data_IF_816604138940
#
_entry.id   IF_816604138940
#
_cell.length_a   1.000
_cell.length_b   1.000
_cell.length_c   1.000
_cell.angle_alpha   90.00
_cell.angle_beta   90.00
_cell.angle_gamma   90.00
#
_symmetry.space_group_name_H-M   'P 1'
#
loop_
_entity.id
_entity.type
_entity.pdbx_description
1 polymer ?
#
# COMPACT_ATOMS: atom_id res chain seq x y z
N UNK A 1 5.54 28.49 6.83
CA UNK A 1 4.73 28.17 4.95
C UNK A 1 5.59 27.88 3.85
N UNK A 2 6.48 28.99 3.95
CA UNK A 2 7.33 29.15 2.53
C UNK A 2 7.73 28.11 2.76
N UNK A 3 8.78 27.31 3.83
CA UNK A 3 10.06 26.78 4.04
C UNK A 3 8.65 25.00 3.73
N UNK A 4 7.80 24.85 4.39
CA UNK A 4 7.25 23.50 4.37
C UNK A 4 6.86 23.33 2.52
N UNK A 5 6.30 24.53 1.87
CA UNK A 5 6.06 24.43 0.26
C UNK A 5 7.23 24.31 0.28
N UNK A 6 8.33 24.55 0.51
CA UNK A 6 9.59 24.06 -0.75
C UNK A 6 9.73 22.91 -0.14
N UNK A 7 10.08 21.96 1.09
CA UNK A 7 9.99 20.65 0.85
C UNK A 7 9.03 20.06 0.38
N UNK A 8 7.78 20.29 0.98
CA UNK A 8 6.87 19.80 -0.41
C UNK A 8 6.62 19.70 -1.78
N UNK A 9 7.48 20.55 -2.28
CA UNK A 9 7.70 20.79 -3.77
C UNK A 9 8.81 20.10 -4.73
N UNK A 10 10.38 19.65 -3.51
CA UNK A 10 11.19 19.11 -3.59
C UNK A 10 10.64 17.13 -3.66
N UNK A 11 10.07 17.10 -2.44
CA UNK A 11 9.31 15.98 -2.29
C UNK A 11 8.32 15.65 -4.03
N UNK A 12 7.57 15.91 -4.32
CA UNK A 12 6.34 16.03 -4.96
C UNK A 12 7.41 16.03 -6.69
N UNK A 13 8.45 16.70 -6.65
CA UNK A 13 9.08 17.03 -7.79
C UNK A 13 9.96 15.52 -7.95
N UNK A 14 10.56 15.03 -6.82
CA UNK A 14 11.44 14.08 -6.96
C UNK A 14 10.06 12.55 -7.45
N UNK A 15 8.75 12.59 -6.81
CA UNK A 15 7.87 11.72 -7.21
C UNK A 15 7.34 11.84 -8.60
N UNK A 16 7.21 13.32 -9.23
CA UNK A 16 6.74 13.25 -10.52
C UNK A 16 7.34 13.33 -11.49
N UNK A 17 8.75 13.55 -11.23
CA UNK A 17 10.04 13.49 -12.40
C UNK A 17 11.27 12.92 -12.66
N UNK A 18 11.33 12.40 -10.99
CA UNK A 18 12.44 11.78 -10.22
C UNK A 18 12.41 9.83 -10.15
N UNK A 19 11.11 9.65 -10.78
CA UNK A 19 10.67 8.19 -9.99
C UNK A 19 10.57 7.69 -8.75
N UNK A 20 11.62 8.71 -7.82
CA UNK A 20 11.00 8.27 -6.67
C UNK A 20 9.63 7.81 -5.62
N UNK A 21 9.58 6.85 -5.24
CA UNK A 21 8.31 6.63 -4.16
C UNK A 21 8.46 7.51 -3.01
N UNK A 22 6.88 8.15 -3.05
CA UNK A 22 6.60 9.41 -2.26
C UNK A 22 7.57 9.08 -0.53
N UNK A 23 7.22 7.58 -0.07
CA UNK A 23 7.90 7.24 1.37
C UNK A 23 9.30 7.01 0.93
N UNK A 24 9.68 6.80 -0.21
CA UNK A 24 11.26 6.70 0.22
C UNK A 24 11.41 8.32 -0.14
N UNK A 25 11.09 9.60 -0.73
CA UNK A 25 11.15 11.10 -0.95
C UNK A 25 11.31 11.40 -0.15
N UNK A 26 10.38 11.54 1.10
CA UNK A 26 10.19 11.90 1.95
C UNK A 26 11.36 11.49 3.21
N UNK A 27 11.67 10.29 3.03
CA UNK A 27 12.73 9.55 4.14
C UNK A 27 14.12 10.65 3.86
N UNK A 28 14.11 10.29 2.40
CA UNK A 28 15.92 11.48 2.11
C UNK A 28 15.70 12.81 2.07
N UNK A 29 14.50 13.38 1.83
CA UNK A 29 14.24 14.97 1.64
C UNK A 29 14.33 15.38 3.28
N UNK A 30 15.62 16.17 3.65
CA UNK A 30 15.60 17.01 5.12
C UNK A 30 14.45 17.48 5.06
N UNK A 31 13.70 17.82 6.47
CA UNK A 31 12.81 17.98 6.84
C UNK A 31 13.09 18.32 7.91
N UNK A 32 12.38 19.58 8.64
CA UNK A 32 12.14 20.07 9.90
C UNK A 32 11.21 19.43 10.77
N UNK A 33 11.30 18.95 12.11
CA UNK A 33 10.53 17.59 12.63
C UNK A 33 9.48 18.31 12.89
N UNK A 34 9.07 19.40 13.24
CA UNK A 34 7.66 20.61 13.46
C UNK A 34 7.08 20.68 12.06
N UNK A 35 7.75 20.33 10.86
CA UNK A 35 7.00 20.47 9.92
C UNK A 35 6.79 19.15 9.05
N UNK A 36 7.36 18.07 9.50
CA UNK A 36 6.87 16.53 9.14
C UNK A 36 6.06 16.12 8.99
N UNK A 37 4.96 16.60 9.80
CA UNK A 37 3.29 15.99 9.84
C UNK A 37 2.70 16.53 8.52
N UNK A 38 2.38 17.85 8.43
CA UNK A 38 2.10 18.66 7.87
C UNK A 38 2.46 18.77 6.21
N UNK A 39 4.25 18.53 5.86
CA UNK A 39 4.40 18.19 4.85
C UNK A 39 4.08 16.60 4.11
N UNK A 40 4.00 15.60 5.32
CA UNK A 40 3.92 14.30 4.72
C UNK A 40 2.34 14.42 4.38
N UNK A 41 1.07 15.37 5.19
CA UNK A 41 0.03 15.39 4.97
C UNK A 41 -0.39 16.06 3.49
N UNK A 42 0.29 17.07 3.47
CA UNK A 42 -0.13 18.12 1.92
C UNK A 42 0.68 16.56 0.41
N UNK A 43 1.68 16.33 0.66
CA UNK A 43 2.38 14.95 -0.21
C UNK A 43 1.60 14.17 -0.93
N UNK A 44 1.26 13.66 0.34
CA UNK A 44 0.09 12.38 0.27
C UNK A 44 -0.79 13.15 -0.76
N UNK A 45 -1.80 13.75 0.40
CA UNK A 45 -3.00 14.51 -0.02
C UNK A 45 -3.08 14.46 -1.44
N UNK A 46 -1.90 15.54 -2.00
CA UNK A 46 -1.39 15.64 -3.83
C UNK A 46 -1.62 14.49 -4.25
N UNK A 47 -1.05 13.64 -4.17
CA UNK A 47 -0.98 12.37 -4.51
C UNK A 47 -2.48 11.40 -4.77
N UNK A 48 -2.95 11.91 -3.45
CA UNK A 48 -4.30 11.08 -3.41
C UNK A 48 -5.23 11.19 -4.14
N UNK A 49 -5.16 12.52 -4.21
CA UNK A 49 -6.48 13.77 -5.18
C UNK A 49 -5.53 14.13 -6.49
N UNK A 50 -4.04 13.43 -7.37
CA UNK A 50 -3.67 13.80 -7.90
C UNK A 50 -4.53 14.21 -9.42
N UNK A 51 -5.35 12.98 -9.93
CA UNK A 51 -6.74 12.78 -11.14
C UNK A 51 -7.23 14.29 -11.28
N UNK A 52 -7.77 14.43 -9.81
CA UNK A 52 -9.00 14.89 -9.14
C UNK A 52 -8.42 16.76 -9.70
N UNK A 53 -7.30 16.87 -9.40
CA UNK A 53 -6.39 18.19 -9.46
C UNK A 53 -6.08 18.47 -10.87
N UNK A 54 -5.29 17.42 -11.61
CA UNK A 54 -5.38 17.71 -12.94
C UNK A 54 -6.21 17.77 -13.78
N UNK A 55 -7.36 17.25 -13.06
CA UNK A 55 -8.74 17.95 -13.94
C UNK A 55 -9.51 19.04 -13.53
N UNK A 56 -9.29 19.37 -12.38
CA UNK A 56 -9.68 20.55 -11.89
C UNK A 56 -8.65 21.91 -13.25
N UNK A 57 -7.77 21.55 -12.85
CA UNK A 57 -6.76 22.27 -13.94
C UNK A 57 -6.77 22.82 -14.65
N UNK A 58 -7.30 21.58 -15.75
CA UNK A 58 -7.50 21.16 -17.68
C UNK A 58 -9.17 22.26 -17.26
N UNK A 59 -10.02 21.88 -16.38
CA UNK A 59 -10.77 22.99 -16.94
C UNK A 59 -10.68 24.05 -16.66
N UNK A 60 -10.15 24.82 -15.59
CA UNK A 60 -9.42 26.22 -15.41
C UNK A 60 -8.46 26.94 -16.58
N UNK A 61 -7.79 26.13 -16.75
CA UNK A 61 -6.66 26.59 -18.11
C UNK A 61 -6.99 25.77 -19.86
N UNK A 62 -6.72 27.31 -20.63
CA UNK A 62 -7.20 26.57 -21.78
C UNK A 62 -6.01 25.82 -22.42
N UNK A 63 -4.91 26.40 -21.35
CA UNK A 63 -3.25 25.94 -21.41
C UNK A 63 -3.02 24.97 -21.04
N UNK A 64 -2.58 23.57 -21.05
CA UNK A 64 -1.75 22.91 -20.02
C UNK A 64 -0.31 23.27 -19.17
N UNK A 65 -0.54 23.90 -18.43
CA UNK A 65 0.85 24.56 -17.54
C UNK A 65 2.23 23.46 -17.23
N UNK A 66 3.18 23.60 -17.48
CA UNK A 66 4.28 23.35 -17.28
C UNK A 66 4.48 21.97 -16.32
N UNK A 67 5.18 20.68 -16.06
CA UNK A 67 5.04 19.64 -14.19
C UNK A 67 5.02 20.94 -13.38
N UNK A 68 6.09 21.58 -13.51
CA UNK A 68 6.79 22.23 -12.16
C UNK A 68 5.65 23.69 -11.92
N UNK A 69 5.16 23.69 -12.82
CA UNK A 69 3.85 24.72 -12.55
C UNK A 69 2.58 24.12 -11.55
N UNK A 70 2.29 23.04 -12.54
CA UNK A 70 1.22 22.33 -12.22
C UNK A 70 1.62 21.81 -10.26
N UNK A 71 2.60 21.13 -9.84
CA UNK A 71 3.07 20.49 -9.11
C UNK A 71 2.47 22.00 -7.96
N UNK A 72 3.19 23.63 -7.90
CA UNK A 72 2.55 24.69 -7.22
C UNK A 72 1.07 24.65 -7.19
N UNK A 73 0.74 24.16 -8.48
CA UNK A 73 -0.96 24.52 -8.26
C UNK A 73 -1.33 24.09 -7.54
N UNK A 74 -1.06 22.11 -7.76
CA UNK A 74 -2.16 21.14 -6.83
C UNK A 74 -1.59 21.31 -5.60
N UNK A 75 -0.64 21.78 -5.09
CA UNK A 75 -0.13 21.93 -3.60
C UNK A 75 -1.21 22.97 -3.17
N UNK A 76 -1.18 24.35 -3.79
CA UNK A 76 -2.14 25.22 -3.34
C UNK A 76 -3.46 24.93 -3.46
N UNK A 77 -3.85 24.08 -4.48
CA UNK A 77 -5.46 23.48 -4.85
C UNK A 77 -5.79 23.12 -3.49
N UNK A 78 -4.85 22.04 -3.00
CA UNK A 78 -5.08 20.73 -2.00
C UNK A 78 -4.43 21.57 -0.61
N UNK A 79 -4.05 22.67 -0.58
CA UNK A 79 -4.03 23.37 0.84
C UNK A 79 -5.58 24.33 1.13
N UNK A 80 -5.93 24.43 0.06
CA UNK A 80 -7.13 25.68 0.04
C UNK A 80 -8.32 24.79 0.51
N UNK A 81 -8.63 23.57 -0.79
CA UNK A 81 -9.78 22.96 -0.75
C UNK A 81 -10.13 21.95 0.37
N UNK A 82 -8.43 21.16 0.49
CA UNK A 82 -8.85 19.50 1.59
C UNK A 82 -8.54 20.65 3.18
N UNK A 83 -7.47 20.82 2.77
CA UNK A 83 -6.93 22.15 4.50
C UNK A 83 -7.64 22.88 5.23
N UNK A 84 -8.55 23.90 4.09
CA UNK A 84 -9.02 24.79 4.49
C UNK A 84 -7.95 26.13 5.22
N UNK A 85 -7.11 25.85 4.12
CA UNK A 85 -5.76 26.68 4.61
C UNK A 85 -6.40 28.49 3.75
N UNK A 86 -6.28 29.49 4.10
CA UNK A 86 -6.69 30.70 4.00
C UNK A 86 -6.29 31.28 2.70
N UNK A 87 -6.49 31.41 1.46
CA UNK A 87 -6.26 31.84 0.52
C UNK A 87 -5.66 32.21 0.45
N UNK A 88 -5.54 33.40 0.64
CA UNK A 88 -4.27 34.46 0.71
C UNK A 88 -2.71 33.79 0.81
N UNK A 89 -2.41 33.12 2.35
CA UNK A 89 -1.51 32.94 2.96
C UNK A 89 -0.98 31.61 1.69
N UNK A 90 -2.10 30.68 1.22
CA UNK A 90 -1.15 29.50 0.27
C UNK A 90 -0.55 30.67 -1.13
N UNK A 91 -1.40 31.54 -1.61
CA UNK A 91 -1.24 32.49 -2.54
C UNK A 91 0.13 32.68 -2.51
N UNK A 92 0.35 33.94 -1.74
CA UNK A 92 1.67 34.25 -1.07
C UNK A 92 2.70 34.08 -0.87
N UNK A 93 2.80 33.17 -0.30
CA UNK A 93 3.62 31.85 -0.11
C UNK A 93 3.86 30.99 -1.57
N UNK A 94 3.25 30.57 -2.15
CA UNK A 94 3.35 29.88 -3.37
C UNK A 94 4.01 30.58 -4.31
N UNK A 95 3.72 31.60 -4.85
CA UNK A 95 4.37 32.81 -5.57
C UNK A 95 5.73 33.58 -5.06
N UNK A 96 6.26 33.26 -4.03
CA UNK A 96 7.14 34.18 -3.24
C UNK A 96 8.35 32.56 -3.91
N UNK A 97 7.69 30.84 -3.56
CA UNK A 97 8.48 29.76 -4.14
C UNK A 97 8.85 29.91 -5.22
N UNK A 98 7.83 30.46 -6.13
CA UNK A 98 8.01 30.26 -7.55
C UNK A 98 9.14 31.39 -8.19
N UNK A 99 9.02 32.52 -7.43
CA UNK A 99 10.25 33.94 -7.46
C UNK A 99 11.50 32.98 -7.35
N UNK A 100 11.87 32.14 -5.54
CA UNK A 100 12.72 31.37 -5.50
C UNK A 100 13.63 30.29 -6.16
N UNK A 101 12.06 29.91 -7.09
CA UNK A 101 12.95 28.87 -7.75
C UNK A 101 13.11 28.90 -9.31
N UNK A 102 13.68 30.55 -9.61
CA UNK A 102 13.67 31.16 -11.10
C UNK A 102 12.39 30.69 -12.31
N UNK A 103 11.03 30.53 -11.50
CA UNK A 103 10.07 30.73 -11.99
C UNK A 103 8.76 31.95 -12.02
N UNK A 104 9.58 33.30 -11.79
CA UNK A 104 9.09 34.57 -11.16
C UNK A 104 8.11 34.48 -12.32
N UNK A 105 8.33 34.80 -13.32
CA UNK A 105 7.52 34.88 -14.63
C UNK A 105 6.10 34.13 -14.37
N UNK A 106 6.23 33.04 -13.74
CA UNK A 106 4.53 32.36 -13.69
C UNK A 106 3.66 33.03 -12.07
N UNK A 107 4.50 34.02 -11.50
CA UNK A 107 4.13 34.01 -10.50
C UNK A 107 2.42 35.08 -10.59
N UNK A 108 2.17 35.91 -11.30
CA UNK A 108 1.57 36.86 -11.94
C UNK A 108 -0.09 35.45 -12.40
N UNK A 109 0.08 34.66 -13.06
CA UNK A 109 -0.78 33.15 -13.40
C UNK A 109 -1.38 32.24 -12.21
N UNK A 110 0.07 31.93 -11.04
CA UNK A 110 -0.05 31.12 -9.92
C UNK A 110 -1.69 32.19 -8.92
N UNK A 111 -1.16 33.21 -8.87
CA UNK A 111 -1.78 33.82 -7.80
C UNK A 111 -3.50 34.20 -8.61
N UNK A 112 -3.33 34.18 -9.79
CA UNK A 112 -4.83 34.97 -10.99
C UNK A 112 -5.62 33.29 -10.74
N UNK A 113 -4.97 32.01 -10.94
CA UNK A 113 -5.31 30.60 -10.74
C UNK A 113 -5.78 30.47 -9.47
N UNK A 114 -5.28 30.45 -8.45
CA UNK A 114 -5.49 30.03 -7.30
C UNK A 114 -7.14 30.72 -6.76
N UNK A 115 -6.87 32.21 -6.99
CA UNK A 115 -7.55 32.90 -6.77
C UNK A 115 -9.21 32.68 -7.65
N UNK A 116 -8.75 32.35 -8.07
CA UNK A 116 -9.84 31.96 -9.64
C UNK A 116 -11.01 30.49 -8.92
N UNK A 117 -9.96 29.61 -8.43
CA UNK A 117 -10.05 28.24 -7.86
C UNK A 117 -10.67 28.28 -6.72
N UNK A 118 -10.75 29.13 -5.69
CA UNK A 118 -11.19 29.19 -4.87
C UNK A 118 -12.65 29.67 -4.83
N UNK A 119 -12.94 29.81 -5.75
CA UNK A 119 -14.06 30.59 -5.66
C UNK A 119 -15.00 29.62 -7.26
N UNK A 120 -14.58 28.70 -7.78
CA UNK A 120 -14.78 28.00 -9.14
C UNK A 120 -15.81 26.60 -8.59
N UNK A 121 -17.15 26.60 -9.06
CA UNK A 121 -17.81 25.20 -9.21
C UNK A 121 -17.16 24.63 -10.39
N UNK A 122 -16.39 23.17 -10.09
CA UNK A 122 -16.11 22.37 -10.82
C UNK A 122 -17.03 21.41 -11.28
N UNK A 123 -17.81 21.30 -12.56
CA UNK A 123 -18.57 20.33 -12.80
C UNK A 123 -17.65 18.71 -13.14
N UNK A 124 -18.34 17.68 -12.57
CA UNK A 124 -17.56 16.62 -13.09
C UNK A 124 -18.17 16.32 -14.55
N UNK A 125 -17.17 15.03 -15.11
CA UNK A 125 -17.32 15.03 -16.91
C UNK A 125 -18.73 14.15 -16.50
N UNK A 126 -19.64 13.76 -17.65
CA UNK A 126 -20.60 13.59 -17.67
C UNK A 126 -20.68 11.86 -18.46
N UNK A 127 -19.58 11.61 -18.79
CA UNK A 127 -19.18 9.90 -19.08
C UNK A 127 -18.46 9.48 -17.50
N UNK A 128 -19.53 8.61 -17.12
CA UNK A 128 -19.66 7.53 -16.38
C UNK A 128 -18.03 6.95 -15.73
N UNK A 129 -17.20 6.84 -16.34
CA UNK A 129 -16.11 6.03 -16.48
C UNK A 129 -14.81 6.99 -15.84
N UNK A 130 -15.54 8.13 -16.35
CA UNK A 130 -14.19 9.47 -16.32
C UNK A 130 -14.47 10.19 -14.99
N UNK A 131 -16.11 10.09 -15.04
CA UNK A 131 -16.80 10.75 -13.73
C UNK A 131 -15.84 10.05 -12.28
N UNK A 132 -16.12 8.78 -12.07
CA UNK A 132 -15.75 7.98 -11.12
C UNK A 132 -14.33 8.23 -10.92
N UNK A 133 -13.30 8.39 -12.13
CA UNK A 133 -11.92 8.60 -12.19
C UNK A 133 -12.16 10.03 -11.49
N UNK A 134 -12.11 10.94 -11.89
CA UNK A 134 -12.24 12.36 -11.36
C UNK A 134 -12.94 12.31 -9.83
N UNK A 135 -13.64 11.79 -9.52
CA UNK A 135 -14.53 11.92 -8.12
C UNK A 135 -13.59 11.12 -7.22
N UNK A 136 -12.95 10.36 -7.45
CA UNK A 136 -12.40 9.49 -6.41
C UNK A 136 -10.56 9.21 -6.64
N UNK A 137 -10.10 9.98 -7.88
CA UNK A 137 -8.81 10.10 -8.32
C UNK A 137 -8.15 8.75 -8.50
N UNK A 138 -8.94 8.17 -9.34
CA UNK A 138 -8.61 6.71 -10.07
C UNK A 138 -7.93 6.59 -10.95
N UNK A 139 -7.12 5.82 -12.25
CA UNK A 139 -6.64 5.71 -13.14
C UNK A 139 -8.38 5.27 -13.78
N UNK A 140 -8.13 5.67 -15.11
CA UNK A 140 -9.73 4.74 -16.33
C UNK A 140 -9.87 3.40 -16.16
N UNK A 141 -8.47 3.04 -16.22
CA UNK A 141 -8.70 1.85 -16.67
C UNK A 141 -8.47 0.99 -15.62
N UNK A 142 -8.35 1.15 -14.31
CA UNK A 142 -8.49 0.71 -12.75
C UNK A 142 -10.25 0.96 -12.49
N UNK A 143 -10.71 1.95 -12.62
CA UNK A 143 -12.36 2.27 -12.55
C UNK A 143 -12.86 1.29 -13.25
N UNK A 144 -12.36 1.03 -14.95
CA UNK A 144 -12.81 -0.09 -15.89
C UNK A 144 -13.11 -1.52 -15.51
N UNK A 145 -12.10 -1.40 -14.67
CA UNK A 145 -11.82 -3.22 -14.59
C UNK A 145 -12.78 -3.35 -13.08
N UNK A 146 -12.59 -2.53 -12.07
CA UNK A 146 -13.26 -2.25 -10.93
C UNK A 146 -14.80 -2.65 -10.89
N UNK A 147 -15.44 -1.31 -12.04
CA UNK A 147 -16.72 -1.32 -12.36
C UNK A 147 -17.25 -2.94 -13.36
N UNK A 148 -16.31 -3.32 -14.02
CA UNK A 148 -16.62 -4.49 -14.83
C UNK A 148 -17.04 -5.64 -14.16
N UNK A 149 -15.95 -5.49 -12.93
CA UNK A 149 -15.87 -7.34 -12.24
C UNK A 149 -16.78 -7.32 -11.43
N UNK A 150 -16.99 -5.72 -10.83
CA UNK A 150 -17.78 -6.04 -9.38
C UNK A 150 -19.27 -5.03 -9.07
N UNK A 151 -19.70 -3.99 -10.38
CA UNK A 151 -20.74 -3.49 -10.49
C UNK A 151 -19.92 -2.00 -10.00
N UNK A 152 -20.91 -1.20 -10.68
CA UNK A 152 -20.64 0.31 -10.51
C UNK A 152 -20.77 0.46 -8.83
N UNK A 153 -21.84 0.24 -8.05
CA UNK A 153 -21.77 0.37 -6.84
C UNK A 153 -20.92 0.10 -5.99
N UNK A 154 -20.49 -0.81 -6.12
CA UNK A 154 -19.36 -2.01 -5.25
C UNK A 154 -18.13 -1.56 -5.38
N UNK A 155 -18.09 -0.96 -7.18
CA UNK A 155 -16.80 -0.04 -7.09
C UNK A 155 -16.50 1.50 -6.69
N UNK A 156 -17.88 1.69 -6.78
CA UNK A 156 -17.82 2.98 -5.78
C UNK A 156 -17.60 3.40 -4.46
N UNK A 157 -18.09 2.15 -3.65
CA UNK A 157 -17.89 1.94 -2.67
C UNK A 157 -16.05 1.42 -2.13
N UNK A 158 -15.46 0.52 -2.46
CA UNK A 158 -14.00 0.13 -2.83
C UNK A 158 -13.01 1.36 -3.09
N UNK A 159 -13.83 2.35 -3.98
CA UNK A 159 -12.90 3.37 -4.46
C UNK A 159 -12.92 4.60 -3.27
N UNK A 160 -14.39 4.80 -2.56
CA UNK A 160 -14.25 5.89 -2.13
C UNK A 160 -14.11 5.16 -0.09
N UNK A 161 -13.65 4.13 0.16
CA UNK A 161 -12.65 3.30 1.13
C UNK A 161 -11.98 4.66 1.66
N UNK A 162 -11.58 4.67 3.26
CA UNK A 162 -10.77 5.63 3.99
C UNK A 162 -9.80 4.83 3.68
N UNK A 163 -8.45 5.36 4.20
CA UNK A 163 -7.31 4.83 4.49
C UNK A 163 -7.07 3.90 5.53
N UNK A 164 -6.74 3.10 5.25
CA UNK A 164 -6.09 1.92 6.62
C UNK A 164 -5.70 2.35 7.69
N UNK A 165 -6.39 1.59 8.94
CA UNK A 165 -6.39 2.24 10.71
C UNK A 165 -5.23 1.87 10.41
N UNK A 166 -4.50 2.82 11.62
CA UNK A 166 -3.18 2.69 11.63
C UNK A 166 -3.29 1.19 12.99
N UNK A 167 -2.28 -0.15 12.96
CA UNK A 167 -2.76 -1.56 13.51
C UNK A 167 -1.06 -0.90 14.31
N UNK A 168 -0.55 -1.67 15.56
CA UNK A 168 0.31 -1.76 16.48
C UNK A 168 -0.04 -3.38 16.94
N UNK A 169 1.09 -3.95 16.51
CA UNK A 169 1.66 -5.72 16.68
C UNK A 169 2.46 -5.38 17.72
N UNK A 170 2.33 -6.26 19.08
CA UNK A 170 3.48 -6.62 20.40
C UNK A 170 4.39 -7.72 20.13
N UNK A 171 5.06 -7.98 20.28
CA UNK A 171 6.01 -8.61 20.13
C UNK A 171 5.82 -10.28 21.22
N UNK A 172 5.63 -11.21 20.89
CA UNK A 172 5.79 -12.56 21.77
C UNK A 172 6.43 -12.34 23.02
N UNK A 173 4.91 -12.52 24.15
CA UNK A 173 5.45 -11.86 25.62
C UNK A 173 5.43 -10.68 26.25
N UNK A 174 4.73 -9.88 25.40
CA UNK A 174 4.58 -8.53 25.55
C UNK A 174 3.21 -8.38 25.98
N UNK A 175 2.70 -7.93 27.14
CA UNK A 175 1.19 -7.41 26.83
C UNK A 175 1.03 -6.09 26.63
N UNK A 176 0.39 -6.46 25.54
CA UNK A 176 0.62 -4.72 24.82
C UNK A 176 -1.04 -4.19 25.10
N UNK A 177 -1.84 -4.92 26.01
CA UNK A 177 -2.95 -3.83 26.24
C UNK A 177 -2.53 -2.84 28.18
N UNK A 178 -1.72 -3.25 28.51
CA UNK A 178 -1.17 -3.34 29.47
C UNK A 178 -0.34 -1.96 29.09
N UNK A 179 0.89 -2.02 28.22
CA UNK A 179 1.68 -1.47 27.45
C UNK A 179 1.05 0.02 27.10
N UNK A 180 0.38 -0.48 26.11
CA UNK A 180 -0.75 0.82 25.67
C UNK A 180 -1.55 1.89 26.75
N UNK A 181 -1.88 0.59 28.27
CA UNK A 181 -3.36 1.18 29.57
C UNK A 181 -1.94 2.39 30.20
N UNK A 182 -0.91 1.71 30.42
CA UNK A 182 -0.06 2.46 31.00
C UNK A 182 0.47 3.70 30.85
N UNK A 183 0.33 3.60 29.49
CA UNK A 183 0.81 5.10 28.53
C UNK A 183 0.23 6.21 28.53
N UNK A 184 -1.41 5.62 28.55
CA UNK A 184 -2.43 6.53 27.92
C UNK A 184 -2.49 6.95 26.53
N UNK A 185 -1.89 5.64 26.25
CA UNK A 185 -2.54 5.87 24.14
C UNK A 185 -3.78 5.95 24.10
N UNK A 186 -4.28 6.09 22.90
CA UNK A 186 -5.71 6.20 22.00
C UNK A 186 -5.60 5.11 21.93
N UNK A 187 -6.24 3.72 22.05
CA UNK A 187 -6.29 1.98 20.77
C UNK A 187 -7.92 1.84 21.24
N UNK A 188 -8.02 0.58 20.45
CA UNK A 188 -9.18 -0.05 20.10
C UNK A 188 -8.51 -1.80 20.07
N UNK A 189 -9.26 -2.57 20.72
CA UNK A 189 -8.79 -3.82 20.08
C UNK A 189 -8.83 -4.43 18.84
N UNK A 190 -8.17 -5.33 18.03
CA UNK A 190 -8.54 -5.50 16.62
C UNK A 190 -9.11 -7.27 17.33
N UNK A 191 -9.56 -7.80 16.29
CA UNK A 191 -10.00 -9.35 16.28
C UNK A 191 -8.96 -10.04 16.52
N UNK A 192 -7.29 -9.39 16.49
CA UNK A 192 -6.39 -10.39 16.33
C UNK A 192 -5.45 -10.29 17.98
N UNK A 193 -5.01 -11.10 17.88
CA UNK A 193 -4.20 -11.11 19.73
C UNK A 193 -3.36 -10.19 19.12
N UNK A 194 -2.75 -9.27 20.48
CA UNK A 194 -1.46 -8.45 21.07
C UNK A 194 -1.57 -7.79 19.53
N UNK A 195 -2.81 -7.32 19.11
CA UNK A 195 -3.00 -6.55 17.65
C UNK A 195 -3.69 -5.32 17.83
N UNK A 196 -3.14 -4.10 18.03
CA UNK A 196 -4.24 -2.92 18.44
C UNK A 196 -4.49 -1.54 17.16
N UNK A 197 -5.90 -1.43 16.93
CA UNK A 197 -5.53 0.11 16.50
C UNK A 197 -4.97 1.23 17.60
N UNK A 198 -4.37 2.20 16.48
CA UNK A 198 -4.24 3.25 17.54
C UNK A 198 -4.17 5.39 16.93
N UNK A 199 -4.47 5.65 17.43
CA UNK A 199 -4.77 7.03 16.97
C UNK A 199 -3.53 7.83 17.62
N UNK A 200 -2.92 8.66 16.87
CA UNK A 200 -1.60 9.23 17.47
C UNK A 200 -0.52 8.90 17.63
N UNK A 201 -0.18 7.58 17.81
CA UNK A 201 0.80 6.62 18.17
C UNK A 201 1.78 6.89 17.73
N UNK A 202 2.93 7.17 18.12
CA UNK A 202 4.54 7.46 17.59
C UNK A 202 5.28 6.37 18.00
N UNK A 203 6.59 6.53 16.63
CA UNK A 203 7.72 5.44 17.36
C UNK A 203 8.37 6.24 18.27
N UNK A 204 8.88 5.39 19.15
CA UNK A 204 9.29 5.58 19.91
C UNK A 204 11.04 4.39 20.44
N UNK A 205 11.55 4.64 21.54
CA UNK A 205 12.84 3.81 21.79
C UNK A 205 12.02 2.10 21.60
N UNK A 206 11.39 1.67 22.15
CA UNK A 206 10.48 0.66 22.67
C UNK A 206 10.44 0.30 21.27
N UNK A 207 9.85 0.31 20.31
CA UNK A 207 10.33 -0.26 18.25
C UNK A 207 11.33 -0.28 17.96
N UNK A 208 12.19 0.33 18.48
CA UNK A 208 13.84 -0.05 18.21
C UNK A 208 14.41 -1.36 19.18
N UNK A 209 13.44 -1.23 20.21
CA UNK A 209 13.83 -2.58 21.34
C UNK A 209 13.20 -3.97 20.90
N UNK A 210 12.29 -3.45 19.49
CA UNK A 210 11.01 -4.55 19.30
C UNK A 210 10.35 -5.31 20.27
N UNK A 211 9.91 -4.34 20.96
CA UNK A 211 8.48 -4.93 22.01
C UNK A 211 7.63 -4.57 21.09
N UNK A 212 7.37 -3.70 19.83
CA UNK A 212 6.25 -3.23 19.27
C UNK A 212 6.50 -3.43 17.93
N UNK A 213 5.98 -3.39 16.54
CA UNK A 213 6.23 -2.95 15.14
C UNK A 213 4.77 -2.74 14.41
N UNK A 214 4.81 -1.72 13.80
CA UNK A 214 3.24 -1.28 13.16
C UNK A 214 3.15 -2.57 11.48
N UNK A 215 2.23 -2.94 11.74
CA UNK A 215 1.73 -3.45 10.83
C UNK A 215 -0.13 -3.48 10.31
N UNK A 216 0.39 -3.54 8.78
CA UNK A 216 -1.18 -3.55 8.32
C UNK A 216 -2.04 -4.80 8.26
N UNK A 217 -3.73 -4.08 9.12
CA UNK A 217 -4.34 -5.44 9.99
C UNK A 217 -4.26 -6.43 8.81
N UNK A 218 -4.42 -6.05 6.95
CA UNK A 218 -4.45 -6.97 6.12
C UNK A 218 -3.75 -8.04 6.20
N UNK A 219 -2.39 -7.32 6.22
CA UNK A 219 -0.95 -8.48 6.52
C UNK A 219 -1.36 -9.32 7.50
N UNK A 220 -2.14 -8.54 8.53
CA UNK A 220 -2.08 -9.48 10.28
C UNK A 220 -3.41 -10.42 9.69
N UNK A 221 -4.19 -10.16 9.59
CA UNK A 221 -5.30 -11.41 8.96
C UNK A 221 -4.69 -12.26 8.12
N UNK A 222 -3.98 -11.72 6.80
CA UNK A 222 -3.03 -13.24 6.27
C UNK A 222 -2.26 -13.91 6.98
N UNK A 223 -1.69 -13.78 7.80
CA UNK A 223 -0.62 -14.23 8.82
C UNK A 223 -1.87 -15.14 10.23
N UNK A 224 -2.56 -14.44 10.07
CA UNK A 224 -3.79 -15.24 10.74
C UNK A 224 -4.60 -16.26 10.32
N UNK A 225 -4.30 -16.46 9.07
CA UNK A 225 -4.84 -17.58 8.44
C UNK A 225 -3.64 -18.47 8.04
N UNK A 226 -2.47 -18.59 7.69
CA UNK A 226 -1.48 -19.02 7.80
C UNK A 226 -1.47 -20.05 9.35
N UNK A 227 -1.83 -21.29 9.07
CA UNK A 227 -1.62 -22.67 9.89
C UNK A 227 0.07 -22.72 10.60
N UNK A 228 0.36 -23.05 11.58
CA UNK A 228 1.49 -23.55 11.99
C UNK A 228 2.42 -24.80 11.91
N UNK A 229 3.51 -24.74 11.74
CA UNK A 229 4.25 -25.77 11.52
C UNK A 229 5.56 -25.96 11.42
N UNK A 230 6.57 -26.86 11.09
CA UNK A 230 8.07 -26.74 11.28
C UNK A 230 8.65 -25.58 10.27
N UNK A 231 8.16 -26.06 9.43
CA UNK A 231 8.86 -25.03 7.96
C UNK A 231 8.51 -24.81 7.03
N UNK A 232 8.53 -22.87 7.45
CA UNK A 232 7.80 -22.52 6.18
C UNK A 232 8.72 -21.62 5.38
N UNK A 233 8.11 -21.41 3.83
CA UNK A 233 8.80 -20.59 3.11
C UNK A 233 7.55 -19.48 2.85
N UNK A 234 8.01 -18.12 3.17
CA UNK A 234 7.94 -16.92 2.51
C UNK A 234 8.44 -16.29 1.45
N UNK A 235 7.77 -16.60 0.14
CA UNK A 235 8.45 -16.73 -1.06
C UNK A 235 8.74 -14.95 -1.58
N UNK A 236 8.09 -14.23 -1.03
CA UNK A 236 8.30 -12.94 -1.79
C UNK A 236 8.11 -11.62 -0.11
N UNK A 237 9.25 -12.21 0.55
CA UNK A 237 9.29 -12.10 2.04
C UNK A 237 9.37 -10.52 2.42
N UNK A 238 10.00 -9.72 1.84
CA UNK A 238 10.76 -7.98 1.69
C UNK A 238 9.31 -7.11 2.36
N UNK A 239 9.45 -6.12 2.93
CA UNK A 239 10.30 -5.73 3.99
C UNK A 239 10.65 -6.96 5.28
N UNK A 240 9.86 -8.10 5.50
CA UNK A 240 9.65 -8.90 6.30
C UNK A 240 8.89 -9.22 7.63
N UNK A 241 7.58 -8.14 7.29
CA UNK A 241 6.59 -7.80 7.85
C UNK A 241 5.66 -9.29 8.87
N UNK A 242 5.43 -10.15 7.02
CA UNK A 242 4.57 -11.53 7.43
C UNK A 242 5.95 -12.36 7.90
N UNK A 243 7.06 -12.82 7.81
CA UNK A 243 7.68 -13.55 8.09
C UNK A 243 8.18 -13.53 9.58
N UNK A 244 8.22 -12.14 10.05
CA UNK A 244 8.18 -11.64 11.60
C UNK A 244 7.09 -12.69 12.30
N UNK A 245 5.89 -12.11 11.76
CA UNK A 245 4.90 -12.45 12.01
C UNK A 245 5.14 -14.03 12.13
N UNK A 246 4.98 -14.70 11.48
CA UNK A 246 5.15 -16.07 11.17
C UNK A 246 5.90 -17.12 12.07
N UNK A 247 7.18 -16.57 12.24
CA UNK A 247 8.14 -16.57 13.10
C UNK A 247 7.38 -16.81 14.48
N UNK A 248 6.83 -16.75 14.93
CA UNK A 248 5.95 -16.95 16.15
C UNK A 248 5.11 -18.35 15.81
N UNK A 249 4.88 -18.95 14.71
CA UNK A 249 4.03 -19.96 14.06
C UNK A 249 5.29 -21.10 13.77
N UNK A 250 6.05 -20.72 13.34
CA UNK A 250 6.98 -21.87 12.85
C UNK A 250 8.26 -22.32 13.60
N UNK A 251 8.82 -23.29 13.48
CA UNK A 251 10.08 -23.77 13.93
C UNK A 251 11.45 -23.06 13.08
N UNK A 252 11.01 -23.27 11.58
CA UNK A 252 11.70 -22.18 10.68
C UNK A 252 10.98 -22.23 9.64
N UNK A 253 11.75 -20.23 9.76
CA UNK A 253 11.10 -19.64 8.64
C UNK A 253 12.39 -19.18 7.25
N UNK A 254 12.14 -19.63 6.14
CA UNK A 254 13.07 -19.47 5.09
C UNK A 254 12.21 -18.22 4.25
N UNK A 255 12.94 -16.96 4.44
CA UNK A 255 12.34 -16.13 3.47
C UNK A 255 13.42 -15.26 2.38
N UNK A 256 12.78 -15.39 0.87
CA UNK A 256 13.15 -15.25 -0.68
C UNK A 256 12.95 -13.87 -0.67
N UNK A 257 14.02 -13.39 -1.07
CA UNK A 257 14.04 -11.97 -1.68
C UNK A 257 14.49 -12.02 -2.89
N UNK A 258 13.80 -11.63 -4.15
CA UNK A 258 14.71 -11.14 -5.39
C UNK A 258 16.13 -9.82 -5.40
N UNK A 259 15.80 -8.93 -4.36
CA UNK A 259 16.70 -7.93 -4.45
C UNK A 259 17.61 -8.30 -3.55
N UNK A 260 18.96 -7.82 -3.25
CA UNK A 260 20.19 -8.26 -2.16
C UNK A 260 19.67 -6.77 -1.08
N UNK A 261 19.90 -5.54 -1.72
CA UNK A 261 19.49 -4.79 -0.44
C UNK A 261 18.17 -4.85 -0.04
N UNK A 262 17.45 -5.70 -0.19
CA UNK A 262 15.96 -5.46 0.23
C UNK A 262 16.04 -6.98 1.52
N UNK A 263 16.91 -7.86 1.08
CA UNK A 263 16.90 -8.71 1.99
C UNK A 263 18.03 -8.38 3.15
N UNK A 264 18.42 -7.48 2.83
CA UNK A 264 19.29 -6.53 4.55
C UNK A 264 17.72 -5.85 5.37
N UNK A 265 17.06 -5.81 4.65
CA UNK A 265 15.53 -4.87 5.18
C UNK A 265 15.24 -6.31 6.35
N UNK A 266 14.38 -7.25 5.89
CA UNK A 266 14.12 -8.77 6.62
C UNK A 266 15.53 -9.36 7.38
N UNK A 267 16.54 -9.26 7.28
CA UNK A 267 17.74 -9.14 8.07
C UNK A 267 17.69 -8.18 9.52
N UNK A 268 17.37 -7.07 9.47
CA UNK A 268 17.31 -5.60 10.35
C UNK A 268 15.96 -5.77 10.54
N UNK A 269 14.98 -6.28 10.40
CA UNK A 269 13.90 -6.70 11.10
C UNK A 269 13.95 -7.66 11.84
N UNK A 270 14.42 -8.79 11.55
CA UNK A 270 14.41 -10.22 12.45
C UNK A 270 15.15 -10.03 13.18
N UNK A 271 16.08 -8.84 13.38
CA UNK A 271 17.03 -8.17 14.25
C UNK A 271 16.46 -7.74 15.76
N UNK A 272 15.89 -6.46 15.05
CA UNK A 272 15.23 -5.74 15.47
C UNK A 272 13.97 -6.61 16.47
N UNK A 273 13.46 -7.15 15.90
CA UNK A 273 12.08 -8.04 16.44
C UNK A 273 12.63 -9.79 17.33
N UNK A 274 13.95 -9.57 17.37
CA UNK A 274 14.26 -10.52 17.88
C UNK A 274 14.34 -12.29 17.56
N UNK A 275 13.64 -12.43 16.12
CA UNK A 275 13.29 -13.76 15.11
C UNK A 275 14.31 -14.17 14.51
N UNK A 276 15.45 -14.91 15.29
CA UNK A 276 16.58 -16.03 15.13
C UNK A 276 16.23 -16.78 14.43
N UNK A 277 15.06 -17.52 14.41
CA UNK A 277 14.18 -18.56 13.40
C UNK A 277 13.81 -18.13 11.98
N UNK A 278 14.53 -16.93 11.80
CA UNK A 278 14.30 -16.42 10.54
C UNK A 278 15.30 -16.55 9.56
N UNK A 279 15.63 -17.31 8.83
CA UNK A 279 16.94 -17.08 7.55
C UNK A 279 16.52 -16.13 5.66
N UNK A 280 16.45 -15.14 5.62
CA UNK A 280 16.46 -14.38 4.45
C UNK A 280 17.57 -15.17 3.67
N UNK A 281 16.94 -15.21 2.22
CA UNK A 281 17.80 -15.50 1.28
C UNK A 281 18.00 -15.09 0.04
N UNK A 282 18.57 -14.31 -0.72
CA UNK A 282 18.27 -13.68 -1.96
C UNK A 282 18.06 -14.90 -2.90
N UNK A 283 17.12 -14.93 -3.94
CA UNK A 283 16.45 -15.97 -4.64
C UNK A 283 14.89 -15.09 -5.47
N UNK A 284 15.28 -15.56 -6.64
CA UNK A 284 14.00 -15.47 -7.18
C UNK A 284 12.93 -16.47 -6.87
N UNK A 285 12.04 -15.85 -6.87
CA UNK A 285 11.14 -17.18 -6.64
C UNK A 285 10.05 -17.61 -7.96
N UNK A 286 10.51 -17.09 -8.74
CA UNK A 286 9.88 -17.37 -10.35
C UNK A 286 10.85 -18.83 -10.66
N UNK A 287 12.01 -19.16 -10.33
CA UNK A 287 12.97 -19.88 -10.54
C UNK A 287 13.27 -21.16 -10.13
N UNK A 288 12.89 -22.71 -10.27
CA UNK A 288 12.67 -22.99 -9.21
C UNK A 288 13.85 -24.00 -9.25
N UNK A 289 14.18 -24.13 -8.10
CA UNK A 289 15.63 -24.79 -7.22
C UNK A 289 15.28 -26.40 -6.49
N UNK A 290 15.81 -27.13 -7.43
CA UNK A 290 16.15 -28.49 -6.45
C UNK A 290 16.18 -29.05 -5.04
N UNK A 291 17.23 -27.71 -4.39
CA UNK A 291 17.46 -27.85 -3.21
C UNK A 291 16.18 -27.58 -2.55
N UNK A 292 14.97 -27.07 -2.51
CA UNK A 292 13.94 -27.12 -2.11
C UNK A 292 12.42 -27.44 -2.30
N UNK A 293 12.37 -28.57 -2.82
CA UNK A 293 11.68 -29.72 -3.28
C UNK A 293 11.23 -30.34 -2.24
N UNK A 294 9.73 -29.98 -1.95
CA UNK A 294 9.05 -31.19 -1.40
C UNK A 294 9.53 -30.68 0.66
N UNK A 295 9.79 -29.44 1.00
CA UNK A 295 10.84 -29.14 2.15
C UNK A 295 9.80 -28.37 3.20
N UNK A 296 8.84 -27.71 2.58
CA UNK A 296 7.83 -26.79 3.24
C UNK A 296 6.74 -27.50 3.80
N UNK A 297 6.70 -27.44 5.24
CA UNK A 297 4.82 -27.81 5.45
C UNK A 297 3.71 -26.36 5.40
N UNK A 298 4.47 -25.35 5.05
CA UNK A 298 3.85 -24.24 4.64
C UNK A 298 4.41 -23.41 3.64
N UNK A 299 3.98 -23.11 2.72
CA UNK A 299 4.61 -21.79 1.94
C UNK A 299 3.74 -20.75 1.41
N UNK A 300 3.97 -19.62 1.81
CA UNK A 300 3.15 -18.13 1.16
C UNK A 300 4.17 -17.84 0.62
N UNK A 301 3.21 -17.42 -0.84
CA UNK A 301 3.59 -16.99 -1.80
C UNK A 301 2.79 -15.25 -1.62
N UNK A 302 3.25 -14.04 -1.12
CA UNK A 302 3.17 -12.78 -0.72
C UNK A 302 3.43 -11.93 -1.99
N UNK A 303 2.43 -12.12 -3.11
CA UNK A 303 3.17 -11.91 -4.41
C UNK A 303 3.23 -10.33 -4.91
N UNK A 304 4.20 -9.89 -5.18
CA UNK A 304 4.32 -8.85 -5.95
C UNK A 304 3.05 -8.64 -6.69
N UNK A 305 2.37 -7.06 -6.78
CA UNK A 305 1.30 -7.21 -7.11
C UNK A 305 0.74 -5.24 -7.78
N UNK A 306 -0.05 -5.18 -8.25
CA UNK A 306 -0.59 -3.59 -8.56
C UNK A 306 -0.54 -2.54 -7.06
N UNK A 307 -0.98 -3.35 -6.23
CA UNK A 307 -1.23 -2.89 -4.55
C UNK A 307 -2.14 -1.79 -4.58
N UNK A 308 -3.47 -1.71 -5.13
CA UNK A 308 -4.59 -1.16 -6.03
C UNK A 308 -5.29 -1.37 -4.33
N UNK A 309 -5.31 -2.50 -3.61
CA UNK A 309 -5.51 -2.43 -2.00
C UNK A 309 -5.57 -1.79 -1.24
N UNK A 310 -3.76 -1.30 -1.25
CA UNK A 310 -3.45 -0.14 -0.33
C UNK A 310 -3.41 1.08 -1.08
N UNK A 311 -3.68 1.23 -1.85
CA UNK A 311 -3.52 2.71 -2.98
C UNK A 311 -3.95 3.92 -2.31
N UNK A 312 -4.32 4.10 -0.75
CA UNK A 312 -4.98 5.44 -0.23
C UNK A 312 -3.14 5.17 1.08
N UNK A 313 -2.37 4.25 1.24
CA UNK A 313 -1.55 4.29 1.97
C UNK A 313 -0.15 4.81 0.75
N UNK A 314 -0.43 4.39 -0.59
CA UNK A 314 0.63 4.09 -1.29
C UNK A 314 -0.09 5.09 -2.50
N UNK A 315 -0.15 6.19 -2.77
CA UNK A 315 -1.11 7.24 -3.89
C UNK A 315 -0.09 7.52 -4.78
N UNK A 316 1.27 6.96 -5.35
CA UNK A 316 1.65 7.51 -6.05
C UNK A 316 1.98 6.28 -7.01
N UNK A 317 1.11 4.85 -6.19
CA UNK A 317 0.99 3.98 -7.35
C UNK A 317 -0.03 4.20 -8.92
N UNK A 318 -1.23 5.11 -8.45
CA UNK A 318 -2.12 6.17 -9.22
C UNK A 318 -1.06 6.59 -10.61
N UNK A 319 0.15 7.40 -10.16
CA UNK A 319 1.03 7.66 -11.10
C UNK A 319 2.01 6.59 -11.95
N UNK A 320 1.70 5.73 -11.69
CA UNK A 320 3.20 4.60 -12.13
C UNK A 320 2.92 3.05 -12.85
N UNK A 321 1.44 2.55 -12.20
CA UNK A 321 0.75 1.74 -12.74
C UNK A 321 0.07 1.69 -14.22
N UNK A 322 0.09 1.06 -15.17
CA UNK A 322 -0.61 1.01 -16.21
C UNK A 322 -1.08 -0.64 -16.25
N UNK A 323 -1.83 -0.40 -17.06
CA UNK A 323 -2.67 -1.90 -17.41
C UNK A 323 -1.85 -2.98 -17.55
N UNK A 324 -1.13 -2.74 -18.81
CA UNK A 324 0.31 -3.38 -19.11
C UNK A 324 1.15 -3.74 -17.95
N UNK A 325 1.17 -2.86 -16.85
CA UNK A 325 1.91 -4.10 -15.49
C UNK A 325 1.57 -4.63 -14.75
N UNK A 326 0.03 -4.51 -14.67
CA UNK A 326 -1.00 -5.38 -14.25
C UNK A 326 -1.11 -6.40 -15.52
N UNK A 327 -0.94 -6.87 -16.27
CA UNK A 327 -0.67 -8.23 -16.96
C UNK A 327 0.54 -8.68 -17.05
N UNK A 328 1.86 -7.52 -16.74
CA UNK A 328 3.19 -8.66 -16.80
C UNK A 328 3.06 -9.14 -15.43
N UNK A 329 2.50 -8.56 -14.44
CA UNK A 329 2.23 -8.89 -12.84
C UNK A 329 1.53 -9.92 -12.63
N UNK A 330 0.55 -10.11 -13.43
CA UNK A 330 0.02 -11.34 -13.32
C UNK A 330 0.46 -12.78 -13.88
N UNK A 331 1.52 -12.24 -14.70
CA UNK A 331 2.21 -13.63 -15.06
C UNK A 331 3.50 -14.30 -14.20
N UNK A 332 4.00 -12.98 -13.68
CA UNK A 332 4.64 -13.32 -12.88
C UNK A 332 4.49 -13.90 -11.64
N UNK A 333 3.45 -13.30 -11.01
CA UNK A 333 2.43 -13.77 -9.87
C UNK A 333 2.19 -15.51 -10.01
N UNK A 334 1.92 -16.17 -11.01
CA UNK A 334 2.03 -17.11 -11.61
C UNK A 334 2.42 -17.91 -11.79
N UNK A 335 3.75 -17.45 -12.84
CA UNK A 335 5.00 -18.24 -12.57
C UNK A 335 5.69 -18.91 -10.92
N UNK A 336 5.46 -17.40 -9.76
CA UNK A 336 5.99 -17.73 -8.66
C UNK A 336 4.88 -18.49 -7.91
N UNK A 337 3.67 -18.90 -8.33
CA UNK A 337 2.91 -19.47 -6.78
C UNK A 337 3.29 -20.87 -7.88
N UNK A 338 3.15 -21.35 -9.25
CA UNK A 338 3.63 -22.45 -9.21
C UNK A 338 4.87 -23.26 -9.29
N UNK A 339 5.86 -22.14 -9.54
CA UNK A 339 7.19 -22.67 -8.91
C UNK A 339 7.43 -23.14 -7.52
N UNK A 340 6.75 -22.18 -6.29
CA UNK A 340 6.75 -22.59 -4.93
C UNK A 340 5.97 -23.42 -4.91
N UNK A 341 4.62 -23.81 -5.26
CA UNK A 341 4.05 -25.06 -5.41
C UNK A 341 4.99 -26.07 -5.25
N UNK A 342 6.21 -26.78 -5.67
CA UNK A 342 7.15 -27.38 -5.83
C UNK A 342 7.86 -27.80 -4.43
N UNK A 343 7.64 -26.75 -3.61
CA UNK A 343 8.72 -26.68 -2.45
C UNK A 343 7.71 -27.31 -1.40
N UNK A 344 5.93 -27.38 -1.38
CA UNK A 344 5.17 -27.62 -0.50
C UNK A 344 5.65 -29.13 -0.54
N UNK A 345 5.34 -30.41 0.97
CA UNK A 345 5.44 -31.71 1.34
C UNK A 345 3.76 -31.60 0.52
N UNK A 346 3.85 -33.15 0.23
CA UNK A 346 2.24 -33.58 0.72
C UNK A 346 1.73 -33.58 1.56
N UNK A 347 0.71 -33.22 1.57
CA UNK A 347 -0.54 -32.68 2.49
C UNK A 347 0.44 -31.50 3.52
N UNK A 348 0.96 -30.83 2.85
CA UNK A 348 1.42 -29.45 3.12
C UNK A 348 0.46 -28.49 2.46
N UNK A 349 0.56 -27.20 2.66
CA UNK A 349 -0.39 -26.02 2.42
C UNK A 349 0.16 -24.75 1.59
N UNK A 350 -0.08 -24.40 0.77
CA UNK A 350 0.17 -23.62 -0.03
C UNK A 350 -0.35 -22.14 -0.03
N UNK A 351 -0.25 -20.86 0.38
CA UNK A 351 -1.23 -20.17 0.54
C UNK A 351 -0.47 -18.72 -0.56
N UNK A 352 -1.66 -18.20 -1.37
CA UNK A 352 -1.39 -17.37 -2.19
C UNK A 352 -2.16 -15.76 -1.86
N UNK A 353 -1.58 -14.59 -1.63
CA UNK A 353 -1.95 -13.20 -1.52
C UNK A 353 -1.58 -12.21 -1.99
N UNK A 354 -2.25 -11.09 -1.98
CA UNK A 354 -1.57 -9.94 -2.76
C UNK A 354 -2.08 -8.58 -2.15
N UNK A 355 -1.55 -7.63 -1.88
CA UNK A 355 -2.34 -6.05 -1.50
C UNK A 355 -2.86 -5.49 -2.77
N UNK A 356 -4.01 -6.19 -3.57
CA UNK A 356 -4.64 -6.05 -4.22
C UNK A 356 -6.20 -6.28 -4.50
N UNK A 357 -7.31 -5.05 -5.08
CA UNK A 357 -8.90 -5.33 -5.20
C UNK A 357 -9.00 -6.31 -6.57
N UNK A 358 -7.94 -6.60 -7.27
CA UNK A 358 -7.94 -6.85 -8.77
C UNK A 358 -8.17 -8.42 -8.79
N UNK A 359 -9.62 -8.59 -9.61
CA UNK A 359 -9.80 -10.13 -9.94
C UNK A 359 -8.44 -10.43 -10.62
N UNK A 360 -8.05 -10.28 -11.74
CA UNK A 360 -7.05 -10.71 -12.68
C UNK A 360 -5.52 -11.01 -11.68
N UNK A 361 -5.65 -10.19 -10.32
CA UNK A 361 -4.33 -10.49 -9.56
C UNK A 361 -4.78 -11.89 -8.74
N UNK A 362 -5.87 -12.01 -8.50
CA UNK A 362 -6.34 -12.86 -7.36
C UNK A 362 -7.04 -14.35 -7.56
N UNK A 363 -8.36 -14.10 -7.92
CA UNK A 363 -9.25 -15.01 -8.09
C UNK A 363 -8.87 -16.20 -9.58
N UNK A 364 -8.52 -15.04 -10.19
CA UNK A 364 -8.06 -15.45 -11.94
C UNK A 364 -6.64 -16.26 -11.95
N UNK A 365 -5.41 -15.93 -11.19
CA UNK A 365 -4.44 -16.48 -11.06
C UNK A 365 -4.98 -17.98 -10.36
N UNK A 366 -5.69 -17.98 -9.20
CA UNK A 366 -5.93 -19.45 -8.25
C UNK A 366 -6.76 -20.05 -8.95
N UNK A 367 -7.83 -19.69 -10.16
CA UNK A 367 -7.87 -20.24 -10.99
C UNK A 367 -7.30 -21.12 -12.10
N UNK A 368 -6.49 -20.47 -12.66
CA UNK A 368 -5.30 -20.72 -13.78
C UNK A 368 -4.70 -21.69 -12.92
N UNK A 369 -4.00 -21.51 -11.19
CA UNK A 369 -3.26 -22.33 -11.10
C UNK A 369 -3.83 -24.41 -10.64
N UNK A 370 -4.73 -23.71 -10.20
CA UNK A 370 -5.60 -25.18 -9.83
C UNK A 370 -6.30 -25.60 -11.49
N UNK A 371 -6.14 -25.18 -12.38
CA UNK A 371 -6.44 -26.29 -14.00
C UNK A 371 -5.19 -26.89 -14.45
N UNK A 372 -3.59 -26.15 -14.06
CA UNK A 372 -2.98 -26.91 -14.09
C UNK A 372 -2.01 -28.05 -13.10
N UNK A 373 -2.32 -27.44 -12.02
CA UNK A 373 -1.51 -28.14 -10.84
C UNK A 373 -3.11 -29.20 -10.19
N UNK A 374 -2.94 -30.17 -10.47
CA UNK A 374 -4.48 -30.95 -10.59
C UNK A 374 -4.07 -32.09 -9.33
N UNK A 375 -2.77 -32.07 -8.60
CA UNK A 375 -2.57 -32.84 -7.12
C UNK A 375 -2.36 -31.11 -6.00
N UNK A 376 -3.27 -30.63 -6.41
CA UNK A 376 -3.79 -29.15 -5.36
C UNK A 376 -5.07 -28.83 -5.24
N UNK A 377 -6.08 -29.13 -4.11
CA UNK A 377 -6.89 -28.60 -3.87
C UNK A 377 -7.46 -27.27 -3.27
N UNK A 378 -8.29 -26.73 -3.53
CA UNK A 378 -8.57 -24.89 -2.24
C UNK A 378 -9.18 -25.93 -1.31
N UNK A 379 -8.69 -24.87 -0.38
CA UNK A 379 -9.45 -25.58 0.97
C UNK A 379 -9.95 -24.25 1.79
N UNK A 380 -11.29 -24.13 2.23
CA UNK A 380 -11.64 -23.23 3.04
C UNK A 380 -10.71 -22.16 3.74
N UNK A 381 -10.58 -21.17 4.23
CA UNK A 381 -10.20 -20.04 4.54
C UNK A 381 -11.37 -19.35 5.40
N UNK A 382 -11.29 -18.65 6.48
CA UNK A 382 -12.28 -17.95 7.46
C UNK A 382 -11.13 -17.00 7.91
N UNK A 383 -11.28 -16.07 8.14
CA UNK A 383 -10.87 -15.00 8.99
C UNK A 383 -11.70 -14.05 9.80
N UNK A 384 -10.92 -13.38 11.15
CA UNK A 384 -11.51 -12.62 11.85
C UNK A 384 -11.55 -11.65 11.60
N UNK A 385 -11.16 -11.14 10.48
CA UNK A 385 -11.22 -9.79 9.89
C UNK A 385 -12.37 -9.85 8.95
N UNK A 386 -13.52 -8.73 8.88
CA UNK A 386 -14.03 -8.37 8.02
C UNK A 386 -14.11 -9.05 6.23
N UNK A 387 -14.27 -9.76 5.87
CA UNK A 387 -14.21 -10.37 4.44
C UNK A 387 -15.45 -10.86 3.42
N UNK A 388 -15.23 -10.78 2.14
CA UNK A 388 -16.47 -10.96 1.49
C UNK A 388 -15.10 -12.47 0.66
N UNK A 389 -16.11 -13.68 0.18
CA UNK A 389 -15.80 -14.83 -0.21
C UNK A 389 -15.97 -14.71 -1.70
N UNK A 390 -14.53 -14.66 -2.14
CA UNK A 390 -14.61 -14.99 -4.06
C UNK A 390 -15.04 -16.19 -4.73
N UNK A 391 -14.68 -16.40 -5.60
CA UNK A 391 -14.81 -17.63 -6.52
C UNK A 391 -14.02 -18.72 -6.08
N UNK A 392 -12.90 -18.15 -6.26
CA UNK A 392 -11.63 -18.95 -5.30
C UNK A 392 -11.28 -17.87 -4.11
N UNK A 393 -11.23 -18.49 -2.67
CA UNK A 393 -10.13 -17.64 -1.77
C UNK A 393 -11.45 -16.54 -0.90
N UNK A 394 -10.42 -15.88 -0.17
CA UNK A 394 -11.30 -14.83 0.24
C UNK A 394 -10.77 -13.02 -0.02
N UNK A 395 -11.21 -11.92 -0.48
CA UNK A 395 -11.10 -10.88 -0.08
C UNK A 395 -11.83 -10.22 0.94
N UNK A 396 -10.60 -9.17 1.50
CA UNK A 396 -11.18 -8.02 2.28
C UNK A 396 -10.61 -7.09 1.58
N UNK A 397 -11.92 -6.52 1.35
CA UNK A 397 -12.21 -5.02 0.23
C UNK A 397 -12.07 -3.75 1.73
N UNK A 398 -11.41 -2.63 1.07
CA UNK A 398 -10.63 -1.18 1.66
C UNK A 398 -12.50 -0.63 2.89
N UNK A 399 -13.97 -0.99 1.95
CA UNK A 399 -14.92 -0.30 2.76
C UNK A 399 -15.22 -1.09 4.24
N UNK A 400 -14.94 -2.45 3.76
CA UNK A 400 -15.38 -3.63 4.83
C UNK A 400 -14.49 -3.93 5.94
N UNK A 401 -12.91 -3.91 5.77
CA UNK A 401 -11.82 -4.61 6.16
C UNK A 401 -11.00 -3.48 6.63
N UNK A 402 -11.41 -2.07 7.49
CA UNK A 402 -10.82 -1.21 8.28
C UNK A 402 -9.91 -0.64 7.26
N UNK A 403 -10.03 -0.29 5.84
CA UNK A 403 -9.09 0.28 4.87
C UNK A 403 -8.41 -0.72 4.32
N UNK A 404 -8.56 -1.78 4.93
CA UNK A 404 -7.04 -2.92 4.10
C UNK A 404 -8.04 -3.59 3.26
N UNK A 405 -7.27 -3.28 1.95
CA UNK A 405 -7.77 -4.42 0.84
C UNK A 405 -6.20 -5.21 0.54
N UNK A 406 -6.55 -6.88 0.43
CA UNK A 406 -6.00 -7.86 0.24
C UNK A 406 -6.74 -8.74 -0.17
N UNK A 407 -5.87 -10.25 -0.48
CA UNK A 407 -6.63 -11.10 -1.00
C UNK A 407 -5.53 -11.93 -0.48
N UNK A 408 -6.20 -13.57 0.05
CA UNK A 408 -5.39 -14.34 0.25
C UNK A 408 -6.96 -16.23 -0.19
N UNK A 409 -5.95 -17.11 -0.79
CA UNK A 409 -6.37 -18.36 -1.60
C UNK A 409 -5.30 -19.13 -0.35
N UNK A 410 -5.80 -20.45 -0.01
CA UNK A 410 -5.61 -21.68 0.68
C UNK A 410 -5.49 -22.62 -0.53
N UNK A 411 -4.31 -23.43 -0.63
CA UNK A 411 -4.46 -24.75 -0.89
C UNK A 411 -3.91 -25.87 -0.23
N UNK A 412 -3.96 -27.19 -0.65
CA UNK A 412 -3.57 -28.44 0.04
C UNK A 412 -2.76 -29.29 -1.39
N UNK A 413 -1.59 -29.57 -0.45
CA UNK A 413 -1.48 -30.39 -1.70
C UNK A 413 -1.56 -31.89 -0.98
N UNK A 414 -2.09 -32.95 -2.58
CA UNK A 414 -2.31 -34.12 -2.24
C UNK A 414 -1.25 -35.14 -2.00
#
# INVERSE_FOLDING_TARGET
MLVLFYDCYRILTSVYSGGAFVKQALNETPIDEKNRAHVTKICYGVLDKDITLDYEISTLCDKRPKQAVRTLLKMGMYSIKYLGTAVYAVTDNLVELAKKLGKGGTAGFINAFLRKYAKAEIELPTDKIKNLSVKYSYPEFAVKKLVGWYGEDRAEKIMSADQERTAVRFNKGVDGENYLGERRWDYEKTPFENTFFVNGFKRNEDYDKGIYTFQSIGSVAICDAVLGGENLLDACSAPGGKAVNLADKFKSVTAFELHPHRVGLIEDYCKRMLKANVRAIQKDSAVLDGEYLDKFDAVLCDCPCSGYGVIKDNPDIKLRRTEEDVQNLNKIQYDILSTCSRYVKKGGYLYYSTCSVFKSENEDICGKFLKFNPDFEEVEIDSKLPYERMKRGISFFPDVSYGAGFYICKFVRK
#
